data_IF_677334726204
#
_entry.id   IF_677334726204
#
_cell.length_a   1.000
_cell.length_b   1.000
_cell.length_c   1.000
_cell.angle_alpha   90.00
_cell.angle_beta   90.00
_cell.angle_gamma   90.00
#
_symmetry.space_group_name_H-M   'P 1'
#
loop_
_entity.id
_entity.type
_entity.pdbx_description
1 polymer ?
#
# COMPACT_ATOMS: atom_id res chain seq x y z
N UNK A 1 -0.44 19.72 9.90
CA UNK A 1 -0.76 18.93 8.32
C UNK A 1 -1.84 18.77 7.98
N UNK A 2 -1.91 19.53 6.75
CA UNK A 2 -3.04 19.27 5.78
C UNK A 2 -3.46 17.95 5.19
N UNK A 3 -4.80 17.43 5.79
CA UNK A 3 -4.77 15.64 4.85
C UNK A 3 -5.08 15.97 3.50
N UNK A 4 -4.50 15.12 3.01
CA UNK A 4 -4.99 15.31 1.28
C UNK A 4 -6.79 15.30 0.85
N UNK A 5 -7.03 16.26 0.38
CA UNK A 5 -8.35 16.71 0.32
C UNK A 5 -8.34 16.16 -1.04
N UNK A 6 -8.38 15.04 -1.49
CA UNK A 6 -9.25 14.15 -2.75
C UNK A 6 -9.90 13.06 -2.01
N UNK A 7 -10.94 12.29 -2.55
CA UNK A 7 -11.48 11.42 -2.03
C UNK A 7 -10.77 10.02 -2.85
N UNK A 8 -9.90 10.16 -1.37
CA UNK A 8 -9.16 8.91 -1.13
C UNK A 8 -10.10 7.69 -0.85
N UNK A 9 -10.00 6.61 -1.98
CA UNK A 9 -10.73 5.27 -2.07
C UNK A 9 -9.47 4.30 -1.59
N UNK A 10 -10.16 3.41 -1.29
CA UNK A 10 -9.75 2.36 -1.46
C UNK A 10 -8.96 1.58 -1.95
N UNK A 11 -7.91 1.37 -2.31
CA UNK A 11 -7.18 0.80 -3.84
C UNK A 11 -7.84 -1.21 -3.41
N UNK A 12 -8.69 -1.02 -2.36
CA UNK A 12 -8.67 -2.43 -2.93
C UNK A 12 -10.30 -2.80 -2.76
N UNK A 13 -10.88 -2.05 -2.02
CA UNK A 13 -12.46 -2.32 -2.16
C UNK A 13 -13.19 -0.96 -2.47
N UNK A 14 -12.52 0.05 -2.61
CA UNK A 14 -13.21 1.50 -3.52
C UNK A 14 -14.08 2.00 -2.58
N UNK A 15 -13.98 1.93 -1.25
CA UNK A 15 -14.82 2.74 -0.26
C UNK A 15 -13.81 3.68 0.22
N UNK A 16 -14.61 4.95 0.45
CA UNK A 16 -14.06 6.02 0.86
C UNK A 16 -13.35 6.14 2.07
N UNK A 17 -12.50 6.37 2.21
CA UNK A 17 -11.22 6.28 3.30
C UNK A 17 -11.11 7.59 4.44
N UNK A 18 -12.21 8.58 3.64
CA UNK A 18 -12.44 9.72 4.73
C UNK A 18 -13.46 9.49 6.17
N UNK A 19 -13.87 8.41 5.73
CA UNK A 19 -14.84 7.83 6.57
C UNK A 19 -14.29 6.53 7.73
N UNK A 20 -13.31 6.36 7.36
CA UNK A 20 -12.51 5.91 8.64
C UNK A 20 -11.02 5.90 8.88
N UNK A 21 -10.15 5.29 9.63
CA UNK A 21 -9.06 5.32 10.01
C UNK A 21 -7.82 4.76 9.08
N UNK A 22 -7.35 5.02 8.06
CA UNK A 22 -6.84 4.24 6.73
C UNK A 22 -5.40 4.08 7.15
N UNK A 23 -4.95 3.09 6.33
CA UNK A 23 -3.51 2.91 6.35
C UNK A 23 -2.87 3.36 4.77
N UNK A 24 -2.06 4.15 5.25
CA UNK A 24 -1.43 4.33 3.83
C UNK A 24 -0.26 3.56 3.41
N UNK A 25 -0.17 3.10 2.42
CA UNK A 25 1.40 2.66 1.94
C UNK A 25 2.20 3.28 0.86
N UNK A 26 3.49 3.37 1.41
CA UNK A 26 4.20 4.07 0.07
C UNK A 26 5.30 3.42 0.03
N UNK A 27 5.67 2.92 -1.38
CA UNK A 27 6.91 2.26 -2.10
C UNK A 27 8.31 2.83 -2.36
N UNK A 28 8.95 2.40 -2.14
CA UNK A 28 10.24 3.56 -3.09
C UNK A 28 10.67 2.75 -4.43
N UNK A 29 10.25 3.83 -5.35
CA UNK A 29 10.56 3.29 -6.90
C UNK A 29 11.81 4.32 -7.29
N UNK A 30 13.06 3.64 -7.80
CA UNK A 30 13.79 4.36 -8.30
C UNK A 30 14.47 5.57 -7.17
N UNK A 31 14.49 5.02 -6.13
CA UNK A 31 15.14 6.18 -4.72
C UNK A 31 14.29 6.85 -4.28
N UNK A 32 13.21 6.91 -4.89
CA UNK A 32 11.94 7.88 -4.13
C UNK A 32 10.55 7.21 -3.87
N UNK A 33 10.26 7.69 -2.54
CA UNK A 33 8.82 7.05 -1.97
C UNK A 33 7.95 7.78 -2.78
N UNK A 34 6.98 6.76 -3.45
CA UNK A 34 5.80 7.10 -3.77
C UNK A 34 4.16 6.16 -3.17
N UNK A 35 3.58 7.36 -3.43
CA UNK A 35 1.95 6.58 -2.71
C UNK A 35 1.95 5.72 -3.83
N UNK A 36 1.98 3.90 -2.91
CA UNK A 36 1.37 2.49 -3.63
C UNK A 36 -0.01 2.48 -3.29
N UNK A 37 -0.80 3.12 -2.20
CA UNK A 37 -2.21 2.82 -1.95
C UNK A 37 -2.41 3.14 -0.75
N UNK A 38 -4.06 3.52 -0.70
CA UNK A 38 -4.57 3.74 0.69
C UNK A 38 -5.86 2.53 0.89
N UNK A 39 -5.81 2.09 2.15
CA UNK A 39 -6.39 0.88 2.46
C UNK A 39 -7.53 1.17 4.00
N UNK A 40 -8.95 1.05 3.65
CA UNK A 40 -9.43 0.97 4.99
C UNK A 40 -8.91 0.30 6.66
N UNK A 41 -8.23 -0.55 6.09
CA UNK A 41 -8.10 -1.43 7.17
C UNK A 41 -6.53 -2.59 6.79
N UNK A 42 -5.56 -3.15 7.69
CA UNK A 42 -5.18 -4.16 7.70
C UNK A 42 -5.51 -5.46 6.77
N UNK A 43 -6.48 -5.56 6.88
CA UNK A 43 -7.31 -6.66 6.29
C UNK A 43 -7.45 -6.29 4.68
N UNK A 44 -8.22 -5.06 4.92
CA UNK A 44 -8.23 -4.74 2.93
C UNK A 44 -6.80 -4.50 2.23
N UNK A 45 -5.56 -4.47 3.11
CA UNK A 45 -3.80 -4.40 2.68
C UNK A 45 -3.91 -6.06 2.50
N UNK A 46 -3.43 -6.84 3.47
CA UNK A 46 -3.47 -8.01 3.18
C UNK A 46 -4.37 -8.52 2.01
N UNK A 47 -5.55 -8.79 2.06
CA UNK A 47 -6.38 -9.26 0.74
C UNK A 47 -5.45 -8.28 -0.90
N UNK A 48 -4.65 -7.36 -0.45
CA UNK A 48 -4.59 -6.49 -1.65
C UNK A 48 -3.02 -7.19 -2.12
N UNK A 49 -2.19 -7.38 -0.77
CA UNK A 49 -0.99 -7.77 -1.22
C UNK A 49 -1.25 -9.35 -1.30
N UNK A 50 -2.13 -10.21 -1.25
CA UNK A 50 -2.13 -11.53 -1.71
C UNK A 50 -3.12 -11.50 -3.20
N UNK A 51 -3.67 -10.92 -3.70
CA UNK A 51 -4.05 -10.60 -4.68
C UNK A 51 -3.53 -10.12 -5.66
N UNK A 52 -2.90 -9.58 -5.52
CA UNK A 52 -1.56 -8.01 -6.29
C UNK A 52 -0.13 -9.27 -5.99
N UNK A 53 -0.19 -10.28 -5.59
CA UNK A 53 0.81 -11.24 -5.35
C UNK A 53 2.28 -10.21 -5.05
N UNK A 54 1.97 -9.27 -4.08
CA UNK A 54 3.40 -8.37 -3.77
C UNK A 54 4.41 -8.65 -2.84
N UNK A 55 4.01 -10.28 -2.13
CA UNK A 55 5.05 -10.66 -1.40
C UNK A 55 5.66 -12.04 -1.96
N UNK A 56 5.63 -11.66 -3.52
CA UNK A 56 6.67 -12.85 -4.20
C UNK A 56 8.18 -11.64 -4.93
N UNK A 57 9.03 -12.52 -4.72
CA UNK A 57 10.05 -12.05 -5.58
C UNK A 57 10.69 -10.77 -4.35
N UNK A 58 9.86 -10.21 -3.29
CA UNK A 58 10.53 -9.68 -2.32
C UNK A 58 11.35 -10.23 -1.08
N UNK A 59 12.58 -10.25 -1.85
CA UNK A 59 13.82 -10.50 -0.57
C UNK A 59 14.07 -9.63 -0.39
N UNK A 60 14.36 -8.77 1.00
CA UNK A 60 14.69 -7.71 1.68
C UNK A 60 16.47 -7.60 1.49
N UNK A 61 17.13 -8.77 1.10
CA UNK A 61 18.50 -8.86 -0.07
C UNK A 61 18.18 -10.06 -0.81
N UNK A 62 18.25 -10.22 -2.05
CA UNK A 62 18.68 -11.65 -2.47
C UNK A 62 20.16 -11.33 -3.12
N UNK A 63 21.47 -12.39 -2.34
CA UNK A 63 22.35 -12.48 -2.76
C UNK A 63 22.62 -14.05 -2.96
N UNK A 64 23.37 -14.21 -4.27
CA UNK A 64 23.30 -15.69 -5.05
C UNK A 64 24.62 -16.06 -3.87
N UNK A 65 25.56 -15.01 -3.62
CA UNK A 65 26.73 -15.06 -2.74
C UNK A 65 26.41 -15.03 -1.50
N UNK A 66 26.27 -15.76 -0.86
CA UNK A 66 26.55 -15.84 0.84
C UNK A 66 27.99 -16.33 1.20
#
# INVERSE_FOLDING_TARGET
>A
MPAPTGDVECTYCGSDLARYDPVFVEETVDGERVPAGGFCNYACLSAHIDESELTFGDACEWSPDG
#
